data_IF_764842691815
#
_entry.id   IF_764842691815
#
_cell.length_a   1.000
_cell.length_b   1.000
_cell.length_c   1.000
_cell.angle_alpha   90.00
_cell.angle_beta   90.00
_cell.angle_gamma   90.00
#
_symmetry.space_group_name_H-M   'P 1'
#
loop_
_entity.id
_entity.type
_entity.pdbx_description
1 polymer ?
#
# COMPACT_ATOMS: atom_id res chain seq x y z
N UNK A 1 8.90 31.64 -37.98
CA UNK A 1 9.68 32.15 -39.59
C UNK A 1 8.65 32.92 -40.05
N UNK A 2 8.00 34.20 -39.35
CA UNK A 2 7.52 35.52 -39.96
C UNK A 2 8.23 36.26 -40.98
N UNK A 3 8.20 35.99 -42.31
CA UNK A 3 8.41 36.86 -43.34
C UNK A 3 7.78 38.39 -43.14
N UNK A 4 8.31 39.37 -42.48
CA UNK A 4 7.60 40.43 -42.32
C UNK A 4 7.05 41.09 -44.02
N UNK A 5 5.76 40.84 -44.50
CA UNK A 5 5.83 41.80 -45.93
C UNK A 5 6.34 42.43 -46.46
N UNK A 6 6.98 42.84 -47.37
CA UNK A 6 7.80 43.85 -47.81
C UNK A 6 6.80 45.07 -47.96
N UNK A 7 7.35 45.86 -47.69
CA UNK A 7 6.38 47.51 -47.75
C UNK A 7 6.30 47.40 -49.15
N UNK A 8 5.36 48.27 -49.60
CA UNK A 8 4.52 48.46 -51.00
C UNK A 8 5.64 49.53 -51.27
N UNK A 9 6.39 48.84 -52.76
CA UNK A 9 7.64 50.02 -53.78
C UNK A 9 6.72 50.97 -53.45
N UNK A 10 7.84 52.09 -52.86
CA UNK A 10 7.68 53.38 -53.71
C UNK A 10 6.98 54.00 -54.99
N UNK A 11 6.06 54.24 -55.76
CA UNK A 11 6.08 54.60 -56.98
C UNK A 11 6.71 55.50 -57.16
N UNK A 12 7.29 55.91 -58.26
CA UNK A 12 8.55 57.16 -58.51
C UNK A 12 8.16 57.18 -60.16
N UNK A 13 7.77 58.67 -60.52
CA UNK A 13 7.63 59.27 -61.60
C UNK A 13 9.04 59.97 -62.51
N UNK A 14 9.57 59.83 -63.50
CA UNK A 14 10.18 60.79 -64.03
C UNK A 14 9.65 60.89 -65.72
N UNK A 15 9.36 62.84 -65.75
CA UNK A 15 9.30 62.95 -66.70
C UNK A 15 10.28 63.80 -67.71
N UNK A 16 10.12 63.48 -69.12
CA UNK A 16 10.76 63.19 -70.53
C UNK A 16 10.86 65.21 -70.36
N UNK A 17 11.89 65.99 -70.58
CA UNK A 17 11.50 67.24 -70.90
C UNK A 17 10.93 67.56 -72.35
N UNK A 18 10.99 66.77 -73.89
CA UNK A 18 10.54 66.79 -74.66
C UNK A 18 8.96 66.61 -74.42
N UNK A 19 8.30 66.42 -73.58
CA UNK A 19 6.92 65.51 -73.36
C UNK A 19 5.90 67.19 -73.76
N UNK A 20 4.64 66.72 -74.69
CA UNK A 20 3.63 67.62 -74.74
C UNK A 20 3.52 68.45 -72.84
N UNK A 21 2.77 69.53 -72.49
CA UNK A 21 2.25 69.55 -71.80
C UNK A 21 0.92 68.26 -71.07
N UNK A 22 0.42 68.35 -72.15
CA UNK A 22 -0.87 67.54 -71.93
C UNK A 22 -0.67 65.77 -71.74
N UNK A 23 0.83 65.40 -71.74
CA UNK A 23 1.12 64.17 -72.18
C UNK A 23 2.16 64.35 -70.57
N UNK A 24 2.41 65.45 -69.79
CA UNK A 24 2.80 65.50 -69.29
C UNK A 24 2.18 66.11 -67.81
N UNK A 25 1.02 66.32 -67.99
CA UNK A 25 -0.49 65.99 -66.84
C UNK A 25 -1.04 64.96 -67.03
N UNK A 26 -0.98 64.33 -67.82
CA UNK A 26 -1.55 62.89 -67.84
C UNK A 26 -0.67 61.87 -67.13
N UNK A 27 0.60 61.85 -67.44
CA UNK A 27 1.96 61.37 -66.23
C UNK A 27 1.70 61.23 -65.22
N UNK A 28 1.33 62.54 -64.40
CA UNK A 28 0.96 63.11 -63.11
C UNK A 28 -0.19 62.60 -62.71
N UNK A 29 -1.06 63.26 -63.24
CA UNK A 29 -2.37 62.34 -62.93
C UNK A 29 -2.26 60.71 -62.62
N UNK A 30 -1.72 59.91 -63.41
CA UNK A 30 -1.40 58.57 -63.38
C UNK A 30 -0.30 58.10 -62.37
N UNK A 31 0.32 58.68 -62.12
CA UNK A 31 1.29 58.91 -60.73
C UNK A 31 0.41 58.94 -59.52
N UNK A 32 -0.11 60.53 -59.35
CA UNK A 32 -0.93 60.84 -58.38
C UNK A 32 -2.12 59.59 -58.10
N UNK A 33 -2.41 58.96 -58.91
CA UNK A 33 -3.59 57.65 -58.62
C UNK A 33 -2.58 56.27 -58.09
N UNK A 34 -1.58 55.96 -58.63
CA UNK A 34 -0.73 55.06 -57.42
C UNK A 34 -0.15 55.35 -56.72
N UNK A 35 0.07 57.06 -56.18
CA UNK A 35 0.74 57.30 -54.65
C UNK A 35 -0.78 56.73 -54.11
N UNK A 36 -1.91 57.20 -54.48
CA UNK A 36 -3.23 57.34 -53.92
C UNK A 36 -3.26 55.69 -53.74
N UNK A 37 -3.44 54.69 -54.47
CA UNK A 37 -3.31 53.63 -54.13
C UNK A 37 -2.72 52.69 -52.86
N UNK A 38 -1.43 53.06 -53.10
CA UNK A 38 -0.12 52.93 -52.17
C UNK A 38 -0.28 53.41 -50.85
N UNK A 39 -1.16 54.47 -50.74
CA UNK A 39 -1.29 55.08 -49.56
C UNK A 39 -2.85 54.31 -49.06
N UNK A 40 -3.90 53.94 -49.85
CA UNK A 40 -4.74 53.29 -49.10
C UNK A 40 -4.47 52.09 -48.70
N UNK A 41 -3.35 51.08 -49.65
CA UNK A 41 -2.73 49.81 -48.84
C UNK A 41 -1.86 49.88 -47.73
N UNK A 42 -1.28 51.31 -47.45
CA UNK A 42 -0.63 51.37 -46.46
C UNK A 42 -1.27 51.47 -45.20
N UNK A 43 -2.84 52.24 -45.53
CA UNK A 43 -3.30 52.97 -44.14
C UNK A 43 -4.15 51.31 -43.87
N UNK A 44 -4.71 50.28 -44.58
CA UNK A 44 -5.38 49.72 -44.43
C UNK A 44 -4.41 48.35 -43.54
N UNK A 45 -3.08 48.51 -43.86
CA UNK A 45 -2.02 47.64 -43.38
C UNK A 45 -1.94 48.02 -41.76
N UNK A 46 -1.65 49.58 -41.23
CA UNK A 46 -1.55 49.93 -40.50
C UNK A 46 -2.77 49.75 -39.52
N UNK A 47 -4.17 50.03 -39.95
CA UNK A 47 -5.37 49.07 -39.26
C UNK A 47 -5.34 47.78 -38.74
N UNK A 48 -5.22 46.65 -40.30
CA UNK A 48 -4.92 45.71 -39.55
C UNK A 48 -3.35 45.11 -38.53
N UNK A 49 -2.60 45.69 -38.13
CA UNK A 49 -1.52 45.95 -37.41
C UNK A 49 -1.92 46.46 -36.09
N UNK A 50 -2.88 47.61 -36.18
CA UNK A 50 -3.73 47.89 -34.71
C UNK A 50 -4.14 47.25 -34.15
N UNK A 51 -5.48 46.65 -34.83
CA UNK A 51 -6.12 45.45 -34.60
C UNK A 51 -5.54 44.21 -33.95
N UNK A 52 -4.87 43.48 -34.69
CA UNK A 52 -3.88 42.65 -34.08
C UNK A 52 -2.64 42.66 -33.00
N UNK A 53 -2.47 43.96 -32.82
CA UNK A 53 -2.07 44.39 -31.53
C UNK A 53 -2.75 44.25 -30.30
N UNK A 54 -3.77 44.90 -30.51
CA UNK A 54 -5.09 44.79 -29.41
C UNK A 54 -5.38 43.50 -28.84
N UNK A 55 -5.85 42.52 -30.23
CA UNK A 55 -6.33 41.13 -29.90
C UNK A 55 -5.27 40.31 -28.82
N UNK A 56 -4.03 41.39 -29.45
CA UNK A 56 -2.50 40.43 -28.87
C UNK A 56 -2.31 40.90 -26.84
N UNK A 57 -2.80 42.28 -27.05
CA UNK A 57 -3.05 42.44 -25.97
C UNK A 57 -3.62 42.49 -24.92
N UNK A 58 -4.99 42.19 -25.56
CA UNK A 58 -6.41 41.38 -24.60
C UNK A 58 -6.17 39.73 -24.30
N UNK A 59 -4.80 38.82 -25.79
CA UNK A 59 -4.36 38.06 -25.07
C UNK A 59 -3.77 37.98 -23.72
N UNK A 60 -2.69 38.40 -23.72
CA UNK A 60 -1.47 38.58 -22.83
C UNK A 60 -2.45 39.24 -21.33
N UNK A 61 -3.71 40.24 -21.12
CA UNK A 61 -4.22 40.33 -20.09
C UNK A 61 -4.48 39.42 -19.40
N UNK A 62 -5.54 38.54 -20.31
CA UNK A 62 -5.79 37.00 -20.34
C UNK A 62 -5.16 35.90 -19.12
N UNK A 63 -3.96 36.09 -20.18
CA UNK A 63 -3.22 34.80 -19.92
C UNK A 63 -2.63 35.20 -18.52
N UNK A 64 -2.15 36.30 -18.01
CA UNK A 64 -1.52 37.16 -16.67
C UNK A 64 -2.41 36.77 -15.82
N UNK A 65 -3.87 37.01 -15.77
CA UNK A 65 -5.29 36.78 -15.02
C UNK A 65 -5.07 35.44 -14.21
N UNK A 66 -4.91 34.09 -15.72
CA UNK A 66 -5.28 32.83 -15.50
C UNK A 66 -3.87 32.38 -14.62
N UNK A 67 -2.61 32.72 -15.09
CA UNK A 67 -1.26 32.84 -14.80
C UNK A 67 -1.42 33.05 -13.12
N UNK A 68 -1.52 34.34 -12.28
CA UNK A 68 -1.96 34.70 -11.06
C UNK A 68 -3.41 33.76 -10.15
N UNK A 69 -4.10 33.22 -11.04
CA UNK A 69 -4.66 32.50 -10.17
C UNK A 69 -4.19 31.46 -10.22
N UNK A 70 -4.03 30.61 -10.83
CA UNK A 70 -2.84 29.50 -10.51
C UNK A 70 -1.37 29.51 -10.45
N UNK A 71 -0.55 30.49 -9.94
CA UNK A 71 -0.31 30.93 -8.42
C UNK A 71 -0.67 30.69 -7.18
N UNK A 72 -1.52 29.63 -7.24
CA UNK A 72 -1.99 29.03 -5.75
C UNK A 72 -0.94 29.19 -4.65
N UNK A 73 -1.26 30.20 -3.23
CA UNK A 73 -0.30 30.07 -2.65
C UNK A 73 0.68 28.85 -2.09
N UNK A 74 1.78 28.63 -1.47
CA UNK A 74 2.65 27.25 -1.41
C UNK A 74 2.13 26.96 -0.12
N UNK A 75 1.35 25.86 0.16
CA UNK A 75 0.86 25.79 1.42
C UNK A 75 1.79 24.32 1.63
N UNK A 76 2.64 25.04 2.90
CA UNK A 76 3.09 23.64 3.57
C UNK A 76 2.42 23.03 4.80
N UNK A 77 2.87 21.94 5.25
CA UNK A 77 2.27 20.58 6.34
C UNK A 77 2.81 21.78 7.44
N UNK A 78 1.84 21.35 8.49
CA UNK A 78 1.90 21.52 10.15
C UNK A 78 0.81 20.66 10.53
N UNK A 79 1.63 20.58 12.08
CA UNK A 79 0.57 19.55 13.10
C UNK A 79 0.75 21.00 14.15
N UNK A 80 -1.22 20.93 14.59
CA UNK A 80 -1.72 21.62 15.26
C UNK A 80 -1.16 20.66 16.94
N UNK A 81 -0.77 21.53 17.50
CA UNK A 81 0.09 20.95 18.85
C UNK A 81 -0.94 21.50 20.23
N UNK A 82 -1.71 22.62 20.35
CA UNK A 82 -2.60 22.73 20.84
C UNK A 82 -3.66 23.88 20.56
N UNK A 83 -4.93 23.59 20.92
CA UNK A 83 -5.87 24.87 20.78
C UNK A 83 -6.46 25.33 22.02
N UNK A 84 -6.20 26.71 21.95
CA UNK A 84 -6.97 27.85 22.76
C UNK A 84 -7.78 28.77 22.60
N UNK A 85 -8.79 29.26 23.51
CA UNK A 85 -9.33 30.19 23.19
C UNK A 85 -8.76 31.50 22.68
N UNK A 86 -7.50 31.82 22.52
CA UNK A 86 -7.16 33.19 21.35
C UNK A 86 -6.46 32.54 20.23
N UNK A 87 -6.98 31.09 20.14
CA UNK A 87 -6.14 30.77 18.76
C UNK A 87 -5.75 29.07 18.37
N UNK A 88 -5.43 28.78 17.56
CA UNK A 88 -4.45 27.42 17.35
C UNK A 88 -3.29 27.30 17.57
N UNK A 89 -2.34 26.91 18.32
CA UNK A 89 -0.57 26.73 17.97
C UNK A 89 -0.89 25.67 17.08
N UNK A 90 0.39 25.72 16.03
CA UNK A 90 0.67 25.11 15.19
C UNK A 90 2.32 24.90 15.26
N UNK A 91 2.57 23.46 14.70
CA UNK A 91 3.99 23.59 14.16
C UNK A 91 4.23 23.66 13.19
N UNK A 92 4.93 24.24 12.12
CA UNK A 92 4.76 23.78 10.44
C UNK A 92 6.33 22.86 10.75
N UNK A 93 6.50 21.76 9.69
CA UNK A 93 7.03 20.65 9.46
C UNK A 93 8.21 21.14 8.70
N UNK A 94 9.57 20.72 8.74
CA UNK A 94 10.72 21.06 8.17
C UNK A 94 11.61 22.52 8.56
N UNK A 95 10.78 23.61 8.90
CA UNK A 95 11.38 24.48 9.40
C UNK A 95 11.15 24.34 11.43
N UNK A 96 10.47 23.37 11.65
CA UNK A 96 10.17 23.29 13.27
C UNK A 96 9.66 24.80 13.49
N UNK A 97 8.97 25.53 13.08
CA UNK A 97 8.04 26.93 13.60
C UNK A 97 6.99 26.33 14.42
N UNK A 98 6.90 26.95 15.99
CA UNK A 98 5.67 27.18 16.33
C UNK A 98 4.92 28.50 16.17
N UNK A 99 3.50 28.86 15.90
CA UNK A 99 3.19 29.75 15.34
C UNK A 99 1.77 29.53 15.83
N UNK A 100 1.27 30.75 16.93
CA UNK A 100 0.20 30.89 17.45
C UNK A 100 -0.60 31.54 15.87
N UNK A 101 -1.84 31.10 15.42
CA UNK A 101 -2.53 31.80 14.11
C UNK A 101 -4.06 31.16 14.27
N UNK A 102 -4.56 32.30 13.59
CA UNK A 102 -6.19 31.74 13.96
C UNK A 102 -6.85 31.02 12.80
N UNK A 103 -7.73 30.39 13.27
CA UNK A 103 -8.29 29.17 11.84
C UNK A 103 -9.56 30.14 11.33
N UNK A 104 -10.03 29.68 10.13
CA UNK A 104 -10.88 30.13 9.77
C UNK A 104 -12.44 29.45 10.07
N UNK A 105 -13.42 30.11 10.08
CA UNK A 105 -14.23 29.92 11.13
C UNK A 105 -15.12 28.74 10.86
N UNK A 106 -14.80 28.18 9.53
CA UNK A 106 -15.45 27.06 8.98
C UNK A 106 -14.75 25.51 9.54
N UNK A 107 -13.54 26.05 10.20
CA UNK A 107 -12.47 25.14 10.44
C UNK A 107 -12.14 24.73 11.78
N UNK A 108 -12.90 25.82 12.75
CA UNK A 108 -12.56 25.67 14.02
C UNK A 108 -13.58 24.63 14.67
N UNK A 109 -14.44 24.39 14.12
CA UNK A 109 -15.28 23.30 14.98
C UNK A 109 -14.88 21.84 15.13
N UNK A 110 -13.70 21.46 14.08
CA UNK A 110 -13.24 19.99 13.24
C UNK A 110 -11.97 19.94 13.57
N UNK A 111 -10.92 20.92 14.57
CA UNK A 111 -9.81 20.89 14.38
C UNK A 111 -9.39 20.75 15.91
N UNK A 112 -8.72 19.43 16.05
CA UNK A 112 -8.18 18.86 17.17
C UNK A 112 -6.79 18.84 17.50
N UNK A 113 -6.25 19.14 18.35
CA UNK A 113 -5.01 18.91 19.22
C UNK A 113 -4.15 17.27 18.25
N UNK A 114 -3.17 17.68 17.84
CA UNK A 114 -2.78 16.37 16.59
C UNK A 114 -2.99 16.30 15.56
N UNK A 115 -3.60 17.13 14.63
CA UNK A 115 -4.15 17.55 13.57
C UNK A 115 -3.03 17.90 12.54
N UNK A 116 -3.12 17.35 11.39
CA UNK A 116 -2.59 17.73 10.33
C UNK A 116 -3.09 18.86 9.46
N UNK A 117 -2.23 19.86 9.12
CA UNK A 117 -2.98 20.96 8.21
C UNK A 117 -2.19 21.49 7.24
N UNK A 118 -2.92 22.01 6.53
CA UNK A 118 -2.11 22.35 5.30
C UNK A 118 -2.38 24.34 5.74
N UNK A 119 -1.10 24.91 5.57
CA UNK A 119 -0.81 26.42 6.15
C UNK A 119 -0.41 27.35 5.21
N UNK A 120 -0.68 28.38 4.71
CA UNK A 120 -0.04 29.30 3.53
C UNK A 120 1.21 30.05 4.29
N UNK A 121 1.81 30.49 3.24
CA UNK A 121 3.18 31.62 3.53
C UNK A 121 2.29 32.54 5.14
N UNK A 122 1.49 32.69 5.35
CA UNK A 122 1.16 33.41 6.75
C UNK A 122 0.73 32.42 8.15
N UNK A 123 0.66 31.44 7.82
CA UNK A 123 0.50 30.56 8.97
C UNK A 123 -0.81 30.08 9.12
N UNK A 124 -1.73 30.80 8.01
CA UNK A 124 -3.24 30.37 7.99
C UNK A 124 -3.77 29.19 7.75
N UNK A 125 -4.45 28.73 8.47
CA UNK A 125 -4.82 26.97 8.06
C UNK A 125 -6.09 27.48 6.98
N UNK A 126 -5.38 26.62 5.75
CA UNK A 126 -6.04 26.30 4.73
C UNK A 126 -7.10 25.41 4.48
N UNK A 127 -6.62 24.06 4.71
CA UNK A 127 -7.32 22.79 4.79
C UNK A 127 -6.69 21.94 6.07
N UNK A 128 -7.48 21.16 6.52
CA UNK A 128 -7.20 19.83 7.12
C UNK A 128 -6.65 18.84 6.16
N UNK A 129 -5.95 18.26 6.64
CA UNK A 129 -4.86 17.12 6.16
C UNK A 129 -5.49 15.95 6.63
N UNK A 130 -5.52 15.10 5.83
CA UNK A 130 -5.50 13.53 6.53
C UNK A 130 -4.28 12.53 7.13
N UNK A 131 -4.44 12.30 8.30
CA UNK A 131 -3.70 11.80 8.73
C UNK A 131 -2.48 10.76 8.29
N UNK A 132 -1.45 10.83 8.52
CA UNK A 132 -0.39 10.27 7.66
C UNK A 132 -0.37 8.75 8.28
N UNK A 133 -1.41 7.96 7.66
CA UNK A 133 -0.57 6.98 7.92
C UNK A 133 0.40 6.69 7.44
N UNK A 134 1.05 6.05 7.90
CA UNK A 134 3.09 5.35 7.35
C UNK A 134 2.62 4.79 6.23
N UNK A 135 3.37 5.53 5.17
CA UNK A 135 3.46 4.39 3.76
C UNK A 135 3.45 3.08 4.10
N UNK A 136 4.34 2.78 5.36
CA UNK A 136 4.95 1.14 5.35
C UNK A 136 3.10 0.72 5.76
N UNK A 137 2.66 0.89 7.01
CA UNK A 137 1.04 0.51 7.01
C UNK A 137 0.09 0.60 5.95
N UNK A 138 0.01 1.68 4.90
CA UNK A 138 -0.91 1.44 3.77
C UNK A 138 -0.42 0.44 2.60
N UNK A 139 1.26 0.09 2.74
CA UNK A 139 1.81 -1.01 2.00
C UNK A 139 1.42 -2.25 2.49
N UNK A 140 0.94 -2.99 4.24
CA UNK A 140 0.54 -3.62 4.75
C UNK A 140 -0.73 -4.31 4.36
N UNK A 141 -1.78 -2.83 3.68
CA UNK A 141 -2.99 -3.12 2.86
C UNK A 141 -3.07 -4.34 1.92
N UNK A 142 -3.12 -5.35 2.31
CA UNK A 142 -3.67 -6.64 1.12
C UNK A 142 -4.54 -5.88 0.29
N UNK A 143 -4.25 -5.09 -0.88
CA UNK A 143 -5.10 -4.80 -2.17
C UNK A 143 -5.95 -6.16 -2.80
N UNK A 144 -5.35 -7.51 -2.69
CA UNK A 144 -6.33 -8.42 -3.28
C UNK A 144 -6.31 -9.54 -2.37
N UNK A 145 -7.41 -10.06 -2.23
CA UNK A 145 -7.67 -11.69 -1.59
C UNK A 145 -6.68 -12.27 -1.71
N UNK A 146 -6.38 -13.07 -0.61
CA UNK A 146 -5.15 -13.83 -1.10
C UNK A 146 -5.73 -15.41 -1.73
N UNK A 147 -5.12 -15.48 -2.50
CA UNK A 147 -5.71 -16.85 -3.98
C UNK A 147 -6.02 -18.26 -2.66
N UNK A 148 -5.92 -18.04 -1.52
CA UNK A 148 -5.78 -19.37 -0.79
C UNK A 148 -6.84 -20.16 -0.07
N UNK A 149 -7.11 -20.97 -0.23
CA UNK A 149 -8.77 -21.05 0.30
C UNK A 149 -8.44 -22.85 1.56
N UNK A 150 -9.39 -22.86 2.49
CA UNK A 150 -9.23 -23.86 3.19
C UNK A 150 -9.06 -24.96 1.85
N UNK A 151 -9.25 -25.47 1.00
CA UNK A 151 -9.67 -26.44 0.47
C UNK A 151 -8.03 -27.29 0.12
N UNK A 152 -7.01 -26.08 0.05
CA UNK A 152 -5.57 -26.08 0.06
C UNK A 152 -5.09 -25.83 1.16
N UNK A 153 -5.73 -26.24 2.39
CA UNK A 153 -5.13 -26.73 3.97
C UNK A 153 -5.63 -28.26 3.90
N UNK A 154 -4.75 -29.13 4.04
CA UNK A 154 -4.83 -30.78 4.73
C UNK A 154 -4.84 -31.42 6.31
N UNK A 155 -5.30 -31.71 6.74
CA UNK A 155 -5.31 -32.49 8.12
C UNK A 155 -5.25 -31.54 9.31
N UNK A 156 -5.85 -30.32 9.71
CA UNK A 156 -6.07 -29.64 10.51
C UNK A 156 -7.11 -28.98 10.08
N UNK A 157 -8.46 -30.00 10.51
CA UNK A 157 -9.74 -29.64 10.06
C UNK A 157 -10.08 -28.97 11.24
N UNK A 158 -9.58 -29.42 12.82
CA UNK A 158 -10.26 -28.96 14.05
C UNK A 158 -9.40 -27.34 14.00
N UNK A 159 -8.24 -27.18 13.65
CA UNK A 159 -7.81 -26.07 13.85
C UNK A 159 -8.49 -24.60 13.21
N UNK A 160 -8.95 -25.54 12.21
CA UNK A 160 -9.53 -24.74 10.51
C UNK A 160 -11.18 -24.24 11.61
N UNK A 161 -11.70 -25.26 11.79
CA UNK A 161 -12.91 -24.53 12.96
C UNK A 161 -12.44 -23.89 13.84
N UNK A 162 -12.13 -23.99 14.66
CA UNK A 162 -11.64 -23.26 15.75
C UNK A 162 -11.13 -21.70 15.41
N UNK A 163 -10.44 -21.37 14.43
CA UNK A 163 -10.26 -20.01 13.96
C UNK A 163 -11.47 -19.53 12.91
N UNK A 164 -12.18 -20.25 12.43
CA UNK A 164 -13.58 -20.10 12.05
C UNK A 164 -14.32 -19.15 13.00
N UNK A 165 -14.74 -20.41 14.04
CA UNK A 165 -15.50 -19.90 14.99
C UNK A 165 -15.22 -18.64 15.89
N UNK A 166 -13.62 -18.27 15.80
CA UNK A 166 -13.13 -17.47 16.53
C UNK A 166 -12.62 -15.65 15.71
N UNK A 167 -12.92 -15.75 14.18
CA UNK A 167 -12.81 -14.98 13.61
C UNK A 167 -13.60 -14.51 12.79
N UNK A 168 -13.86 -15.63 11.77
CA UNK A 168 -15.22 -15.09 10.62
C UNK A 168 -16.61 -15.11 11.43
N UNK A 169 -16.77 -16.67 12.34
CA UNK A 169 -17.79 -15.63 12.68
C UNK A 169 -18.49 -14.70 13.43
N UNK A 170 -17.69 -14.29 14.38
CA UNK A 170 -18.26 -12.49 14.99
C UNK A 170 -18.11 -11.82 13.93
N UNK A 171 -17.64 -11.75 12.51
CA UNK A 171 -17.65 -10.96 11.36
C UNK A 171 -18.70 -11.03 10.58
N UNK A 172 -19.20 -12.61 10.51
CA UNK A 172 -20.50 -12.57 9.51
C UNK A 172 -21.95 -12.77 10.18
N UNK A 173 -21.25 -13.06 11.08
CA UNK A 173 -22.95 -13.05 11.93
C UNK A 173 -22.55 -12.56 13.72
N UNK A 174 -22.93 -11.14 13.82
CA UNK A 174 -22.54 -10.62 14.82
C UNK A 174 -23.49 -10.41 16.11
N UNK A 175 -24.88 -10.62 15.12
CA UNK A 175 -25.80 -10.61 16.19
C UNK A 175 -26.17 -12.26 16.47
N UNK A 176 -25.61 -13.05 16.18
CA UNK A 176 -25.83 -14.16 16.98
C UNK A 176 -24.96 -14.21 18.51
N UNK A 177 -23.68 -13.36 18.55
CA UNK A 177 -23.06 -12.92 19.93
C UNK A 177 -23.90 -12.46 20.63
N UNK A 178 -24.65 -11.16 19.98
CA UNK A 178 -25.28 -9.82 21.22
C UNK A 178 -26.46 -10.82 21.51
N UNK A 179 -27.08 -11.76 20.87
CA UNK A 179 -28.40 -12.51 21.16
C UNK A 179 -27.89 -13.39 22.39
N UNK A 180 -26.35 -14.38 21.99
CA UNK A 180 -25.75 -14.91 23.11
C UNK A 180 -25.57 -14.56 24.73
N UNK A 181 -25.21 -13.07 24.12
CA UNK A 181 -25.20 -11.83 25.32
C UNK A 181 -23.53 -12.47 25.60
N UNK A 182 -22.64 -13.25 24.57
CA UNK A 182 -21.21 -13.16 24.60
C UNK A 182 -20.37 -12.50 24.41
N UNK A 183 -19.18 -11.84 24.46
CA UNK A 183 -18.23 -10.94 23.88
C UNK A 183 -17.08 -12.22 23.14
N UNK A 184 -17.13 -11.63 21.56
CA UNK A 184 -16.32 -12.49 20.75
C UNK A 184 -14.53 -12.49 21.61
N UNK A 185 -14.12 -13.30 21.04
CA UNK A 185 -12.40 -13.68 21.74
C UNK A 185 -11.71 -11.94 20.53
N UNK A 186 -11.07 -11.57 21.70
CA UNK A 186 -10.31 -10.66 21.39
C UNK A 186 -9.17 -10.83 20.47
N UNK A 187 -8.74 -11.84 19.89
CA UNK A 187 -7.48 -12.13 19.41
C UNK A 187 -7.03 -13.61 19.03
N UNK A 188 -6.66 -14.33 18.28
CA UNK A 188 -5.86 -15.78 18.15
C UNK A 188 -4.60 -15.49 17.93
N UNK A 189 -3.82 -16.53 18.73
CA UNK A 189 -2.60 -16.82 18.50
C UNK A 189 -2.24 -18.57 17.88
N UNK A 190 -1.71 -18.46 17.09
CA UNK A 190 -1.66 -19.66 15.99
C UNK A 190 -0.08 -19.95 16.51
N UNK A 191 0.03 -21.11 17.09
CA UNK A 191 1.37 -21.96 16.98
C UNK A 191 1.79 -23.35 16.92
N UNK A 192 3.06 -23.85 16.77
CA UNK A 192 3.21 -25.09 16.57
C UNK A 192 4.46 -24.83 15.46
N UNK A 193 5.01 -26.24 15.32
CA UNK A 193 6.06 -26.39 13.96
C UNK A 193 6.30 -25.21 12.94
N UNK A 194 7.39 -25.16 12.56
CA UNK A 194 7.22 -24.34 11.47
C UNK A 194 7.10 -25.54 10.37
N UNK A 195 6.44 -24.71 8.79
CA UNK A 195 5.56 -25.35 8.11
C UNK A 195 5.13 -26.37 8.32
N UNK A 196 4.03 -26.21 9.36
CA UNK A 196 2.33 -26.42 9.69
C UNK A 196 1.00 -25.64 8.80
N UNK A 197 1.36 -24.50 8.03
CA UNK A 197 0.51 -24.13 7.23
C UNK A 197 -0.32 -23.07 8.13
N UNK A 198 0.66 -22.58 9.24
CA UNK A 198 -0.35 -21.18 9.98
C UNK A 198 -0.48 -19.90 9.24
N UNK A 199 0.20 -19.29 8.10
CA UNK A 199 0.43 -18.62 7.50
C UNK A 199 -0.65 -18.94 6.16
N UNK A 200 -0.92 -19.87 6.51
CA UNK A 200 -1.55 -20.47 4.74
C UNK A 200 -3.20 -20.11 5.80
N UNK A 201 -3.13 -21.14 6.56
CA UNK A 201 -4.55 -20.50 7.48
C UNK A 201 -5.07 -19.50 7.82
N UNK A 202 -3.97 -18.52 8.35
CA UNK A 202 -4.58 -16.85 8.23
C UNK A 202 -4.91 -16.64 7.09
N UNK A 203 -4.15 -16.62 5.85
CA UNK A 203 -4.73 -16.22 4.51
C UNK A 203 -6.04 -17.02 4.15
N UNK A 204 -6.01 -18.28 4.27
CA UNK A 204 -7.56 -18.88 4.11
C UNK A 204 -8.59 -18.24 4.88
N UNK A 205 -8.40 -17.29 6.05
CA UNK A 205 -9.56 -16.54 6.72
C UNK A 205 -9.72 -15.30 5.93
N UNK A 206 -8.68 -14.85 5.63
CA UNK A 206 -9.07 -13.49 5.05
C UNK A 206 -9.94 -13.30 3.62
N UNK A 207 -9.15 -14.56 2.92
CA UNK A 207 -10.20 -15.02 1.65
C UNK A 207 -11.28 -15.66 1.92
N UNK A 208 -12.15 -15.74 2.77
CA UNK A 208 -13.39 -16.37 2.98
C UNK A 208 -14.10 -15.32 3.55
N UNK A 209 -13.20 -13.92 4.35
CA UNK A 209 -14.40 -12.94 5.13
C UNK A 209 -13.92 -12.00 3.91
N UNK A 210 -15.17 -11.03 3.70
CA UNK A 210 -15.33 -9.87 2.83
C UNK A 210 -14.59 -8.42 3.84
N UNK A 211 -13.46 -9.17 4.63
CA UNK A 211 -12.98 -7.76 6.02
C UNK A 211 -11.40 -7.27 5.18
N UNK A 212 -11.43 -6.66 5.55
CA UNK A 212 -10.15 -5.45 4.87
C UNK A 212 -8.80 -6.45 5.63
N UNK A 213 -7.95 -7.02 4.84
CA UNK A 213 -6.71 -8.02 5.21
C UNK A 213 -5.55 -7.38 5.37
N UNK A 214 -4.96 -6.55 7.19
CA UNK A 214 -4.08 -6.37 7.23
C UNK A 214 -2.75 -6.98 7.34
N UNK A 215 -1.63 -7.43 6.77
CA UNK A 215 -0.56 -8.47 6.73
C UNK A 215 0.44 -7.75 7.55
N UNK A 216 1.42 -7.98 8.34
CA UNK A 216 2.79 -7.75 8.68
C UNK A 216 3.11 -8.33 9.36
N UNK A 217 4.70 -8.77 9.21
CA UNK A 217 5.77 -9.97 9.77
C UNK A 217 6.56 -9.05 11.11
N UNK A 218 6.46 -9.82 12.27
CA UNK A 218 6.97 -9.13 13.65
C UNK A 218 8.21 -8.70 13.46
N UNK A 219 9.10 -8.93 12.84
CA UNK A 219 10.44 -8.54 12.32
C UNK A 219 10.32 -6.64 12.04
N UNK A 220 9.14 -6.45 11.18
CA UNK A 220 9.13 -4.94 10.24
C UNK A 220 8.74 -4.35 11.45
N UNK A 221 8.01 -4.69 13.18
CA UNK A 221 8.00 -3.99 13.78
C UNK A 221 9.50 -3.34 14.57
N UNK A 222 10.38 -4.19 14.55
CA UNK A 222 11.82 -3.90 15.31
C UNK A 222 12.78 -2.67 14.02
N UNK A 223 12.32 -1.23 14.66
CA UNK A 223 12.99 -0.38 13.97
C UNK A 223 14.70 0.08 14.92
N UNK A 224 15.27 0.91 14.11
CA UNK A 224 17.01 1.02 14.56
C UNK A 224 16.28 2.33 15.09
N UNK A 225 15.55 3.54 14.96
CA UNK A 225 15.72 4.43 15.31
C UNK A 225 14.21 4.12 16.63
N UNK A 226 14.42 5.25 17.34
CA UNK A 226 13.71 5.26 18.90
C UNK A 226 11.94 5.54 18.75
N UNK A 227 10.95 4.77 18.77
CA UNK A 227 9.79 5.24 18.71
C UNK A 227 8.88 4.87 17.29
N UNK A 228 9.65 4.91 16.43
CA UNK A 228 9.27 3.95 15.17
C UNK A 228 8.34 2.89 15.26
N UNK A 229 8.94 1.83 15.95
CA UNK A 229 8.02 0.57 15.95
C UNK A 229 6.48 0.89 16.77
N UNK A 230 6.43 1.50 17.64
CA UNK A 230 5.62 1.91 18.61
C UNK A 230 4.69 3.27 17.93
N UNK A 231 5.02 3.69 16.64
CA UNK A 231 4.17 4.70 15.43
C UNK A 231 3.99 3.86 14.80
N UNK A 232 3.98 3.15 14.20
CA UNK A 232 3.58 2.03 13.09
C UNK A 232 2.84 1.01 13.67
N UNK A 233 2.87 0.73 14.78
CA UNK A 233 1.37 -0.25 15.99
C UNK A 233 0.73 0.77 15.58
N UNK A 234 0.49 2.15 15.95
CA UNK A 234 -0.57 2.98 15.95
C UNK A 234 -1.15 3.24 14.82
N UNK A 235 -0.60 3.02 13.70
CA UNK A 235 -0.43 4.05 12.16
C UNK A 235 -1.52 2.23 11.35
N UNK A 236 -1.00 1.29 12.23
CA UNK A 236 -2.04 -0.30 11.81
C UNK A 236 -3.04 -0.20 12.15
N UNK A 237 -3.28 -0.05 14.05
CA UNK A 237 -4.43 0.17 14.23
C UNK A 237 -5.73 1.22 14.00
N UNK A 238 -5.28 2.17 13.73
CA UNK A 238 -5.84 3.52 13.09
C UNK A 238 -6.62 2.43 11.44
N UNK A 239 -5.69 2.63 10.92
CA UNK A 239 -5.92 1.99 9.49
C UNK A 239 -6.66 0.99 9.49
N UNK A 240 -6.52 -0.19 10.49
CA UNK A 240 -7.69 -1.15 10.73
C UNK A 240 -9.02 -0.84 10.93
N UNK A 241 -9.14 0.22 11.75
CA UNK A 241 -10.26 0.84 12.33
C UNK A 241 -10.73 1.86 11.27
N UNK A 242 -10.06 2.88 10.38
CA UNK A 242 -10.80 3.40 9.48
C UNK A 242 -11.33 2.26 7.93
N UNK A 243 -10.65 0.90 8.37
CA UNK A 243 -11.40 -0.03 7.14
C UNK A 243 -12.12 -1.12 7.95
N UNK A 244 -13.09 -0.87 8.83
CA UNK A 244 -13.71 -1.91 9.40
C UNK A 244 -14.75 -2.68 8.29
N UNK A 245 -15.14 -4.10 8.17
CA UNK A 245 -14.41 -4.80 9.08
C UNK A 245 -12.76 -5.29 8.68
N UNK A 246 -12.18 -5.27 9.65
CA UNK A 246 -10.68 -5.79 9.38
C UNK A 246 -9.93 -7.21 10.27
N UNK A 247 -9.12 -7.56 9.59
CA UNK A 247 -8.44 -8.88 9.82
C UNK A 247 -6.76 -8.24 9.92
N UNK A 248 -6.29 -8.18 11.50
CA UNK A 248 -4.59 -7.53 11.08
C UNK A 248 -4.17 -9.24 11.83
N UNK A 249 -3.18 -9.18 10.47
CA UNK A 249 -2.24 -10.87 10.70
C UNK A 249 -0.73 -10.14 10.81
N UNK A 250 -0.56 -10.83 12.11
CA UNK A 250 1.25 -10.41 12.69
C UNK A 250 1.60 -12.14 12.60
N UNK A 251 1.79 -12.32 11.64
CA UNK A 251 3.80 -13.48 11.26
C UNK A 251 4.44 -13.15 12.41
N UNK A 252 5.42 -13.77 12.76
CA UNK A 252 6.63 -14.27 13.41
C UNK A 252 6.41 -13.36 14.91
N UNK A 253 5.42 -13.39 15.11
CA UNK A 253 5.28 -11.82 16.64
C UNK A 253 6.66 -12.39 17.79
N UNK A 254 6.98 -13.57 17.70
CA UNK A 254 8.20 -13.64 18.90
C UNK A 254 9.43 -12.45 18.61
N UNK A 255 9.62 -11.97 17.30
CA UNK A 255 10.43 -11.07 16.76
C UNK A 255 9.95 -9.77 17.96
N UNK A 256 9.03 -9.77 18.47
CA UNK A 256 8.62 -8.17 19.28
C UNK A 256 7.97 -9.05 20.85
N UNK A 257 7.37 -10.26 20.79
CA UNK A 257 6.84 -10.59 22.19
C UNK A 257 7.51 -11.64 23.13
N UNK A 258 8.77 -11.32 22.75
CA UNK A 258 10.01 -12.35 23.34
C UNK A 258 9.99 -12.04 24.93
N UNK A 259 10.49 -12.92 25.43
CA UNK A 259 10.53 -12.68 26.91
C UNK A 259 11.44 -12.39 27.61
N UNK A 260 11.49 -11.00 28.39
CA UNK A 260 12.91 -10.14 28.51
C UNK A 260 13.98 -11.29 29.07
N UNK A 261 15.32 -10.61 28.20
CA UNK A 261 16.69 -11.11 28.23
C UNK A 261 16.73 -9.94 29.10
N UNK A 262 17.93 -10.32 30.15
CA UNK A 262 18.56 -9.73 30.75
C UNK A 262 19.24 -8.55 30.44
N UNK A 263 19.72 -8.60 28.94
CA UNK A 263 20.37 -7.90 28.13
C UNK A 263 19.98 -6.04 28.31
N UNK A 264 20.94 -5.53 28.74
CA UNK A 264 20.69 -3.85 28.55
C UNK A 264 20.90 -3.17 27.28
N UNK A 265 20.55 -4.08 26.36
CA UNK A 265 20.60 -2.67 24.79
C UNK A 265 19.87 -2.00 24.35
N UNK A 266 20.33 -0.72 23.93
CA UNK A 266 19.18 0.05 23.60
C UNK A 266 18.63 -0.22 22.28
N UNK A 267 18.33 -1.37 21.87
CA UNK A 267 17.41 -2.22 21.09
C UNK A 267 16.59 -3.16 21.59
N UNK A 268 16.83 -3.96 22.56
CA UNK A 268 15.73 -4.43 23.79
C UNK A 268 14.57 -3.62 24.16
N UNK A 269 15.23 -2.10 24.60
CA UNK A 269 14.40 -1.20 24.99
C UNK A 269 13.48 -1.29 23.99
N UNK A 270 13.74 -0.90 22.53
CA UNK A 270 13.00 -0.69 21.71
C UNK A 270 11.91 -1.23 21.00
N UNK A 271 12.45 -2.58 21.34
CA UNK A 271 11.50 -4.03 21.01
C UNK A 271 9.94 -4.06 22.23
N UNK A 272 10.48 -3.78 23.69
CA UNK A 272 10.08 -3.74 24.41
C UNK A 272 8.71 -2.60 24.85
N UNK A 273 9.14 -1.28 24.23
CA UNK A 273 8.12 -0.20 23.69
C UNK A 273 7.43 -0.58 22.84
N UNK A 274 7.85 -1.35 21.30
CA UNK A 274 6.70 -1.76 20.29
C UNK A 274 5.66 -2.47 21.22
N UNK A 275 5.99 -3.50 21.86
CA UNK A 275 5.48 -4.54 22.33
C UNK A 275 4.28 -3.99 23.57
N UNK A 276 4.97 -3.07 24.52
CA UNK A 276 3.87 -2.44 25.16
C UNK A 276 2.75 -1.47 24.34
N UNK A 277 2.92 -1.08 23.38
CA UNK A 277 2.00 -0.32 22.54
C UNK A 277 1.34 -1.18 21.90
N UNK A 278 1.47 -2.53 21.27
CA UNK A 278 1.09 -3.61 20.72
C UNK A 278 -0.30 -4.09 21.58
N UNK A 279 0.35 -4.34 22.87
CA UNK A 279 -0.39 -4.76 24.25
C UNK A 279 -1.58 -3.47 24.72
N UNK A 280 -1.16 -2.22 24.27
CA UNK A 280 -1.97 -1.26 24.62
C UNK A 280 -3.18 -1.06 23.49
N UNK A 281 -2.72 -1.01 22.45
CA UNK A 281 -3.78 -0.84 21.53
C UNK A 281 -4.73 -2.53 21.49
N UNK A 282 -4.19 -3.42 21.75
CA UNK A 282 -4.92 -4.42 22.25
C UNK A 282 -5.89 -4.05 23.78
N UNK A 283 -5.13 -3.80 24.39
CA UNK A 283 -6.38 -3.77 25.56
C UNK A 283 -7.21 -2.58 25.79
N UNK A 284 -6.69 -1.59 24.46
CA UNK A 284 -7.44 -0.16 23.93
C UNK A 284 -8.84 -0.25 24.02
N UNK A 285 -10.22 0.21 24.78
CA UNK A 285 -11.09 0.50 24.14
C UNK A 285 -12.07 -0.52 24.07
N UNK A 286 -13.31 -0.17 24.86
CA UNK A 286 -14.73 -0.85 25.16
C UNK A 286 -15.39 -1.08 23.96
N UNK A 287 -14.87 -0.40 22.55
CA UNK A 287 -15.78 -0.51 21.12
C UNK A 287 -14.51 -1.02 20.37
N UNK A 288 -13.76 -2.12 19.96
CA UNK A 288 -12.96 -2.41 18.96
C UNK A 288 -13.30 -2.42 17.42
N UNK A 289 -14.84 -2.12 17.46
CA UNK A 289 -15.69 -2.36 16.25
C UNK A 289 -15.72 -3.69 15.65
N UNK A 290 -15.49 -3.50 14.17
CA UNK A 290 -15.26 -5.17 13.63
C UNK A 290 -13.81 -5.64 13.23
N UNK A 291 -12.99 -5.21 14.43
CA UNK A 291 -11.53 -5.44 14.25
C UNK A 291 -10.90 -6.90 15.17
N UNK A 292 -10.39 -8.00 13.82
CA UNK A 292 -9.94 -8.64 14.42
C UNK A 292 -8.42 -9.10 14.72
N UNK A 293 -7.55 -9.99 15.45
CA UNK A 293 -6.32 -10.21 15.69
C UNK A 293 -5.75 -11.59 15.45
N UNK A 294 -5.07 -11.57 14.32
CA UNK A 294 -4.50 -13.01 13.81
C UNK A 294 -3.12 -12.95 14.56
N UNK A 295 -2.45 -13.80 15.38
CA UNK A 295 -1.01 -13.69 15.36
C UNK A 295 -0.23 -15.16 15.31
N UNK A 296 0.91 -15.49 14.56
CA UNK A 296 1.83 -16.80 14.29
C UNK A 296 3.15 -16.47 15.56
N UNK A 297 3.22 -17.84 15.72
CA UNK A 297 4.67 -18.28 15.86
C UNK A 297 4.80 -19.26 15.60
N UNK A 298 6.16 -19.74 15.81
CA UNK A 298 7.23 -20.95 16.22
C UNK A 298 7.40 -21.31 17.24
N UNK A 299 7.73 -20.16 18.10
CA UNK A 299 8.48 -20.57 19.67
C UNK A 299 7.85 -20.00 20.23
N UNK A 300 6.67 -20.83 20.30
CA UNK A 300 5.48 -20.75 21.86
C UNK A 300 6.14 -20.39 23.38
N UNK A 301 7.09 -21.00 23.52
CA UNK A 301 7.94 -21.25 24.80
C UNK A 301 8.84 -19.56 25.07
N UNK A 302 9.09 -19.15 24.42
CA UNK A 302 9.88 -17.60 24.37
C UNK A 302 8.91 -16.83 24.37
N UNK A 303 7.48 -16.45 24.49
CA UNK A 303 6.82 -14.98 24.08
C UNK A 303 6.35 -15.15 25.82
N UNK A 304 6.17 -13.60 25.72
CA UNK A 304 6.01 -12.82 27.06
C UNK A 304 4.30 -13.67 27.65
N UNK A 305 4.62 -13.70 28.99
CA UNK A 305 3.17 -13.94 29.20
C UNK A 305 2.08 -12.72 29.46
N UNK A 306 2.35 -11.91 29.64
CA UNK A 306 1.88 -10.74 29.12
C UNK A 306 1.08 -10.21 27.76
N UNK A 307 1.34 -11.25 26.75
CA UNK A 307 0.57 -11.12 25.28
C UNK A 307 -0.68 -11.92 25.36
N UNK A 308 -0.45 -13.00 26.58
CA UNK A 308 -1.62 -14.34 26.50
C UNK A 308 -2.63 -13.97 27.94
N UNK A 309 -2.50 -13.05 28.21
CA UNK A 309 -3.67 -12.76 29.40
C UNK A 309 -4.73 -12.32 28.69
N UNK A 310 -6.34 -13.15 29.65
CA UNK A 310 -7.76 -12.47 28.83
C UNK A 310 -7.48 -10.96 28.48
N UNK A 311 -8.14 -11.27 27.80
CA UNK A 311 -8.62 -9.80 26.73
C UNK A 311 -7.47 -9.49 25.86
N UNK A 312 -6.63 -9.96 25.48
CA UNK A 312 -5.45 -10.25 24.57
C UNK A 312 -5.75 -11.50 23.21
N UNK A 313 -4.22 -12.45 23.47
CA UNK A 313 -4.58 -13.69 22.74
C UNK A 313 -5.61 -14.46 23.52
N UNK A 314 -6.46 -14.58 23.31
CA UNK A 314 -8.03 -15.27 24.30
C UNK A 314 -7.68 -16.28 23.79
N UNK A 315 -7.57 -16.62 22.36
CA UNK A 315 -7.52 -18.08 21.67
C UNK A 315 -6.31 -18.48 21.42
N UNK A 316 -5.99 -19.92 21.96
CA UNK A 316 -4.28 -20.27 21.71
C UNK A 316 -4.76 -21.77 21.04
N UNK A 317 -4.29 -21.74 19.56
CA UNK A 317 -4.64 -22.48 18.56
C UNK A 317 -3.23 -23.61 18.83
N UNK A 318 -2.88 -24.64 18.89
CA UNK A 318 -2.01 -25.16 18.09
C UNK A 318 -1.85 -25.86 17.40
N UNK A 319 -1.21 -25.81 16.37
CA UNK A 319 -1.24 -26.26 14.85
C UNK A 319 -0.32 -27.34 14.62
N UNK A 320 -0.37 -28.64 15.03
CA UNK A 320 0.08 -29.96 15.01
C UNK A 320 0.71 -30.06 13.73
N UNK A 321 1.99 -31.28 13.43
CA UNK A 321 1.96 -31.76 12.11
C UNK A 321 1.05 -32.52 11.89
N UNK A 322 0.88 -32.81 10.62
CA UNK A 322 -0.10 -33.73 9.96
C UNK A 322 -0.37 -35.22 10.24
N UNK A 323 -1.62 -35.70 10.75
CA UNK A 323 -1.56 -37.43 11.29
C UNK A 323 -1.44 -38.05 9.77
N UNK A 324 -1.18 -38.88 9.87
CA UNK A 324 -1.28 -39.93 8.62
C UNK A 324 -2.20 -39.23 7.17
N UNK A 325 -4.28 -39.44 7.64
CA UNK A 325 -4.90 -39.05 7.01
C UNK A 325 -4.33 -36.93 6.73
N UNK A 326 -3.98 -36.61 7.44
CA UNK A 326 -3.68 -35.01 7.01
C UNK A 326 -2.83 -34.97 6.01
N UNK A 327 -1.53 -36.11 6.30
CA UNK A 327 -0.35 -36.26 5.16
C UNK A 327 -0.78 -36.65 3.99
N UNK A 328 -1.64 -37.39 3.79
CA UNK A 328 -1.96 -38.32 2.50
C UNK A 328 -2.73 -36.62 1.81
N UNK A 329 -3.98 -36.23 2.87
CA UNK A 329 -4.27 -34.88 2.10
C UNK A 329 -3.73 -33.65 1.50
N UNK A 330 -2.37 -33.40 1.88
CA UNK A 330 -1.67 -32.96 1.63
C UNK A 330 -0.29 -32.93 0.16
N UNK A 331 -0.13 -34.35 0.45
CA UNK A 331 -0.13 -34.95 -0.63
C UNK A 331 -0.74 -34.53 -1.87
N UNK A 332 -2.06 -35.23 -1.81
CA UNK A 332 -3.25 -34.81 -3.11
C UNK A 332 -3.16 -33.42 -3.54
N UNK A 333 -3.05 -32.33 -2.35
CA UNK A 333 -3.32 -30.91 -2.58
C UNK A 333 -2.09 -30.53 -3.60
N UNK A 334 -0.65 -30.48 -2.92
CA UNK A 334 0.32 -30.95 -3.58
C UNK A 334 1.14 -31.11 -5.00
N UNK A 335 0.21 -32.70 -5.31
CA UNK A 335 0.65 -33.06 -6.55
C UNK A 335 -0.77 -33.18 -7.76
N UNK A 336 -1.64 -32.05 -7.30
CA UNK A 336 -3.02 -31.96 -8.38
C UNK A 336 -3.07 -31.33 -9.11
N UNK A 337 -2.14 -31.08 -9.73
CA UNK A 337 -1.55 -30.41 -10.84
C UNK A 337 -0.22 -30.95 -11.70
N UNK A 338 0.36 -31.91 -10.89
CA UNK A 338 1.61 -32.57 -11.33
C UNK A 338 0.75 -33.63 -12.24
N UNK A 339 1.88 -34.31 -13.51
CA UNK A 339 1.05 -35.26 -14.18
C UNK A 339 1.86 -36.61 -13.05
N UNK A 340 1.02 -37.61 -13.06
CA UNK A 340 1.26 -38.46 -11.86
C UNK A 340 0.91 -39.42 -12.53
N UNK A 341 1.60 -40.55 -12.80
CA UNK A 341 1.34 -42.02 -13.44
C UNK A 341 0.59 -42.73 -11.92
N UNK A 342 -0.40 -43.70 -12.39
CA UNK A 342 -1.18 -44.27 -11.90
C UNK A 342 -0.37 -45.44 -11.08
N UNK A 343 0.44 -45.67 -11.03
CA UNK A 343 1.45 -46.53 -9.71
C UNK A 343 1.34 -45.13 -8.52
N UNK A 344 0.96 -44.36 -8.25
CA UNK A 344 1.65 -43.57 -7.31
C UNK A 344 0.28 -43.48 -6.08
N UNK A 345 1.31 -43.87 -4.84
CA UNK A 345 0.19 -44.42 -3.57
C UNK A 345 0.09 -44.03 -2.77
N UNK A 346 -0.61 -42.75 -2.45
CA UNK A 346 -0.60 -41.80 -1.57
C UNK A 346 -0.95 -42.19 -0.04
N UNK A 347 -1.24 -43.68 -0.01
CA UNK A 347 -1.50 -43.96 1.52
C UNK A 347 -0.14 -44.24 1.80
N UNK A 348 0.74 -45.04 0.85
CA UNK A 348 2.01 -45.65 1.35
C UNK A 348 2.66 -44.39 1.66
N UNK A 349 2.37 -43.51 0.24
CA UNK A 349 3.92 -42.02 1.22
C UNK A 349 3.46 -41.42 2.48
N UNK A 350 2.01 -41.64 2.38
CA UNK A 350 2.05 -40.80 3.99
C UNK A 350 1.93 -41.64 5.20
N UNK A 351 2.23 -43.36 5.23
CA UNK A 351 2.90 -43.45 6.40
C UNK A 351 4.50 -43.83 6.03
N UNK A 352 4.84 -43.57 4.63
CA UNK A 352 6.72 -43.20 4.11
C UNK A 352 7.23 -42.01 5.35
N UNK A 353 6.12 -40.99 4.89
CA UNK A 353 6.24 -39.53 5.48
C UNK A 353 6.30 -39.34 6.80
N UNK A 354 6.50 -40.10 7.88
CA UNK A 354 5.50 -39.92 9.15
C UNK A 354 6.47 -38.83 9.70
N UNK A 355 6.12 -38.09 10.47
CA UNK A 355 6.62 -36.62 10.97
C UNK A 355 6.65 -35.92 10.51
N UNK A 356 6.81 -35.67 9.36
CA UNK A 356 6.81 -34.73 8.12
C UNK A 356 6.12 -33.50 7.97
N UNK A 357 6.07 -32.66 8.19
CA UNK A 357 5.48 -31.28 8.11
C UNK A 357 4.43 -31.17 7.05
N UNK A 358 3.75 -29.84 6.50
CA UNK A 358 3.38 -29.83 5.20
C UNK A 358 4.62 -29.22 4.28
N UNK A 359 5.32 -28.47 4.54
CA UNK A 359 6.03 -27.49 3.81
C UNK A 359 7.72 -28.85 3.46
N UNK A 360 7.94 -29.81 4.10
CA UNK A 360 8.15 -31.17 4.02
C UNK A 360 7.94 -32.30 2.52
N UNK A 361 6.41 -32.30 2.73
CA UNK A 361 5.83 -33.09 1.96
C UNK A 361 5.52 -31.83 0.48
N UNK A 362 5.73 -30.65 0.94
CA UNK A 362 6.24 -29.91 -0.30
C UNK A 362 6.93 -29.82 -1.13
N UNK A 363 8.35 -29.66 -0.38
CA UNK A 363 9.54 -30.09 -0.65
C UNK A 363 9.68 -31.59 -1.44
N UNK A 364 9.02 -32.58 -1.03
CA UNK A 364 9.25 -33.95 -1.23
C UNK A 364 8.46 -34.02 -2.61
N UNK A 365 7.36 -33.22 -2.99
CA UNK A 365 6.61 -33.34 -4.28
C UNK A 365 7.64 -32.87 -5.70
N UNK A 366 8.13 -31.55 -5.02
CA UNK A 366 8.91 -31.08 -5.69
C UNK A 366 9.92 -31.76 -6.03
N UNK A 367 10.73 -32.01 -5.65
CA UNK A 367 11.85 -32.55 -5.71
C UNK A 367 11.59 -33.90 -6.63
N UNK A 368 10.40 -34.92 -6.37
CA UNK A 368 9.95 -35.90 -7.49
C UNK A 368 9.67 -35.32 -8.61
N UNK A 369 9.15 -34.37 -8.54
CA UNK A 369 8.57 -33.62 -10.43
C UNK A 369 10.34 -33.33 -11.13
N UNK A 370 10.77 -32.60 -9.82
CA UNK A 370 12.68 -32.64 -10.54
C UNK A 370 13.16 -34.38 -10.92
N UNK A 371 13.35 -35.12 -10.38
CA UNK A 371 14.02 -36.47 -10.49
C UNK A 371 13.35 -36.83 -12.54
N UNK A 372 11.74 -36.71 -11.98
CA UNK A 372 11.24 -36.91 -14.05
C UNK A 372 11.64 -36.72 -14.36
N UNK A 373 11.74 -34.79 -14.19
CA UNK A 373 12.72 -34.09 -15.59
C UNK A 373 13.77 -34.96 -15.74
N UNK A 374 15.09 -34.56 -14.48
CA UNK A 374 16.57 -34.67 -14.94
C UNK A 374 16.39 -35.94 -15.66
N UNK A 375 15.57 -37.17 -15.46
CA UNK A 375 15.33 -38.33 -16.77
C UNK A 375 14.82 -37.88 -17.80
N UNK A 376 14.24 -36.92 -18.19
CA UNK A 376 13.81 -36.26 -19.72
C UNK A 376 12.09 -37.06 -19.59
N UNK A 377 11.47 -37.34 -18.67
CA UNK A 377 9.96 -37.76 -18.53
C UNK A 377 9.59 -36.62 -17.75
N UNK A 378 7.98 -36.44 -18.40
CA UNK A 378 6.81 -35.36 -18.08
C UNK A 378 6.27 -36.25 -17.52
N UNK A 379 5.73 -37.70 -17.03
CA UNK A 379 4.75 -38.16 -16.26
C UNK A 379 6.28 -38.66 -14.47
N UNK A 380 5.24 -38.45 -13.24
CA UNK A 380 6.00 -38.88 -12.24
C UNK A 380 5.78 -39.97 -11.74
N UNK A 381 6.34 -40.69 -10.83
CA UNK A 381 6.24 -42.18 -11.07
C UNK A 381 5.90 -42.81 -9.37
N UNK A 382 5.90 -43.66 -9.06
CA UNK A 382 6.45 -43.97 -7.28
C UNK A 382 7.84 -44.19 -7.18
N UNK A 383 8.53 -44.70 -8.14
CA UNK A 383 10.28 -44.29 -8.29
C UNK A 383 10.55 -42.63 -7.37
N UNK A 384 10.18 -42.40 -8.42
CA UNK A 384 10.35 -40.47 -8.47
C UNK A 384 10.45 -40.34 -6.70
N UNK A 385 9.58 -40.69 -6.26
CA UNK A 385 8.83 -39.88 -4.78
C UNK A 385 9.76 -41.15 -4.01
N UNK A 386 10.18 -42.01 -4.60
CA UNK A 386 10.96 -42.85 -3.17
C UNK A 386 12.48 -42.47 -3.06
N UNK A 387 13.02 -42.30 -4.62
CA UNK A 387 14.73 -41.90 -4.18
C UNK A 387 14.39 -39.75 -3.83
N UNK A 388 13.39 -39.39 -3.76
CA UNK A 388 13.06 -38.06 -3.56
C UNK A 388 13.49 -38.22 -1.78
N UNK A 389 12.59 -38.96 -1.16
CA UNK A 389 12.65 -39.53 0.27
C UNK A 389 14.46 -40.14 0.49
N UNK A 390 14.44 -41.13 0.01
CA UNK A 390 15.80 -41.24 0.69
C UNK A 390 16.68 -39.89 0.10
N UNK A 391 16.82 -39.34 -0.76
CA UNK A 391 17.42 -37.79 -0.68
C UNK A 391 17.11 -37.47 0.86
N UNK A 392 16.08 -36.78 0.91
CA UNK A 392 15.85 -36.25 1.97
C UNK A 392 16.45 -36.98 3.02
N UNK A 393 16.30 -38.11 3.39
CA UNK A 393 16.58 -38.67 4.67
C UNK A 393 18.39 -39.17 4.71
N UNK A 394 18.79 -38.71 3.16
CA UNK A 394 20.14 -38.72 3.57
C UNK A 394 20.78 -37.72 3.48
N UNK A 395 19.94 -36.38 4.02
CA UNK A 395 21.12 -35.54 4.41
C UNK A 395 21.70 -34.67 3.23
N UNK A 396 21.25 -34.83 2.50
CA UNK A 396 22.53 -33.70 1.10
C UNK A 396 22.06 -32.75 1.00
N UNK A 397 23.03 -31.42 2.10
CA UNK A 397 22.61 -30.27 2.25
C UNK A 397 22.69 -29.38 0.92
N UNK A 398 21.98 -29.62 -0.33
CA UNK A 398 22.01 -29.07 -1.08
C UNK A 398 20.39 -27.77 -1.10
N UNK A 399 20.46 -27.22 -0.33
CA UNK A 399 19.40 -26.12 -0.52
C UNK A 399 19.31 -25.73 -1.36
N UNK A 400 18.32 -25.84 -2.06
CA UNK A 400 17.74 -24.81 -2.98
C UNK A 400 17.92 -23.73 -2.98
N UNK A 401 18.33 -22.31 -3.65
CA UNK A 401 18.58 -21.34 -3.21
C UNK A 401 16.69 -20.82 -3.57
N UNK A 402 16.71 -19.95 -2.49
CA UNK A 402 15.62 -19.36 -1.91
C UNK A 402 14.95 -18.52 -3.77
N UNK A 403 13.76 -19.50 -4.34
CA UNK A 403 13.50 -18.95 -5.40
C UNK A 403 11.85 -17.86 -5.49
N UNK A 404 13.03 -16.65 -4.90
CA UNK A 404 12.60 -15.09 -4.26
C UNK A 404 11.67 -14.88 -6.45
N UNK A 405 10.16 -15.20 -6.00
CA UNK A 405 9.54 -14.53 -7.24
C UNK A 405 9.45 -12.81 -6.74
N UNK A 406 10.70 -12.82 -7.43
CA UNK A 406 9.93 -11.16 -7.75
C UNK A 406 9.11 -10.85 -9.27
N UNK A 407 7.86 -10.26 -9.11
CA UNK A 407 6.88 -9.34 -9.76
C UNK A 407 5.93 -8.58 -8.96
#
# INVERSE_FOLDING_TARGET
MSRSPSVPDRPTLELDPEMSDEERLAALQEHFTDIMKVNEKLRERVENAGDRREDLADEVDRLQRENETLKTTSLYVATVEDVTDDGVIIKQHGNNQEVLTDVAVQLREDIEAGDRVAVNDSFTIERLLDSETDARAQAMEVDASPEVSYEDIGGIEEQIREVREAVEEPLVNPEQFEAAGIEPPSGVLLHGPPGTGKTMLAKAVANQTDATFIKMAGSELVQKFIGEGAKLVRDLFSLASEREPAVIFIDEIDAVASKRTDSKTSGDAEVQRTMMQLLSEMDGFEDRGEIRIIAATNRFDMLDNAILRPGRFDRLIEVPNPDNEGRRRVLEIHTRDMNLSDDVDFDHLAEATDGFSGAEIESLTTESGMFAIRDGRTEVTMDDFTGALEKIEAGDDTAVPNLRYAY
#
